data_IF_332273312133
#
_entry.id   IF_332273312133
#
_cell.length_a   1.000
_cell.length_b   1.000
_cell.length_c   1.000
_cell.angle_alpha   90.00
_cell.angle_beta   90.00
_cell.angle_gamma   90.00
#
_symmetry.space_group_name_H-M   'P 1'
#
loop_
_entity.id
_entity.type
_entity.pdbx_description
1 polymer ?
#
# COMPACT_ATOMS: atom_id res chain seq x y z
N UNK A 1 13.00 2.31 -3.00
CA UNK A 1 11.95 3.38 -2.70
C UNK A 1 11.60 2.65 -1.23
N UNK A 2 12.77 3.27 -0.28
CA UNK A 2 12.13 2.74 0.92
C UNK A 2 10.47 3.41 1.51
N UNK A 3 10.21 2.32 2.32
CA UNK A 3 8.61 2.39 3.03
C UNK A 3 8.95 3.28 4.22
N UNK A 4 7.75 4.07 4.96
CA UNK A 4 7.97 4.87 6.02
C UNK A 4 7.59 4.14 6.67
N UNK A 5 8.34 3.42 8.32
CA UNK A 5 8.00 3.00 9.49
C UNK A 5 6.51 3.15 9.93
N UNK A 6 6.54 4.53 9.74
CA UNK A 6 5.11 5.19 10.52
C UNK A 6 3.87 4.55 9.62
N UNK A 7 3.15 3.69 10.20
CA UNK A 7 1.99 3.47 9.39
C UNK A 7 1.06 3.89 9.24
N UNK A 8 0.91 4.96 9.54
CA UNK A 8 -0.19 6.21 9.08
C UNK A 8 0.20 6.98 8.23
N UNK A 9 1.74 6.98 7.82
CA UNK A 9 2.46 7.59 6.84
C UNK A 9 2.59 6.55 5.59
N UNK A 10 2.65 5.23 6.09
CA UNK A 10 2.77 4.00 4.80
C UNK A 10 1.44 4.46 4.58
N UNK A 11 0.11 4.78 5.11
CA UNK A 11 -1.00 4.27 4.30
C UNK A 11 -1.70 5.39 3.70
N UNK A 12 -1.09 6.33 3.82
CA UNK A 12 -1.46 7.71 3.09
C UNK A 12 -0.52 8.07 2.20
N UNK A 13 0.58 6.98 1.79
CA UNK A 13 1.32 7.08 0.44
C UNK A 13 1.44 6.26 0.06
N UNK A 14 0.59 4.78 0.12
CA UNK A 14 0.14 4.02 -0.71
C UNK A 14 -1.66 4.12 -1.23
N UNK A 15 -2.50 4.71 -0.04
CA UNK A 15 -3.69 5.27 -0.88
C UNK A 15 -3.97 6.70 -1.77
N UNK A 16 -2.89 7.36 -1.96
CA UNK A 16 -2.19 8.17 -2.75
C UNK A 16 -1.42 7.70 -4.07
N UNK A 17 -0.59 7.06 -3.95
CA UNK A 17 -0.23 6.07 -5.25
C UNK A 17 -1.41 4.84 -5.78
N UNK A 18 -2.16 4.72 -4.93
CA UNK A 18 -3.38 3.88 -5.65
C UNK A 18 -4.43 4.96 -6.38
N UNK A 19 -4.73 5.87 -6.03
CA UNK A 19 -5.49 7.00 -6.18
C UNK A 19 -5.51 7.48 -8.17
N UNK A 20 -3.56 7.81 -7.75
CA UNK A 20 -2.95 8.77 -8.55
C UNK A 20 -2.22 7.93 -9.77
N UNK A 21 -1.82 6.96 -9.20
CA UNK A 21 -0.95 6.26 -10.40
C UNK A 21 -0.81 4.82 -10.35
N UNK A 22 -0.97 4.19 -9.60
CA UNK A 22 -1.85 2.28 -9.76
C UNK A 22 -3.21 1.97 -9.85
N UNK A 23 -3.52 0.91 -10.42
CA UNK A 23 -5.09 0.38 -10.17
C UNK A 23 -5.35 -0.37 -9.60
N UNK A 24 -4.15 -0.85 -9.25
CA UNK A 24 -4.06 -2.05 -8.02
C UNK A 24 -2.66 -1.97 -6.91
N UNK A 25 -3.28 -2.87 -5.92
CA UNK A 25 -1.88 -3.19 -5.45
C UNK A 25 -1.26 -3.56 -5.83
N UNK A 26 -1.51 -4.96 -6.68
CA UNK A 26 -0.29 -5.31 -7.46
C UNK A 26 0.46 -4.83 -8.08
N UNK A 27 0.24 -3.72 -8.54
CA UNK A 27 0.53 -2.60 -9.80
C UNK A 27 1.75 -2.02 -8.89
N UNK A 28 1.25 -1.84 -7.94
CA UNK A 28 2.33 -0.61 -7.08
C UNK A 28 3.16 -1.31 -6.61
N UNK A 29 2.90 -2.82 -6.06
CA UNK A 29 3.96 -3.26 -6.04
C UNK A 29 5.16 -4.00 -6.56
N UNK A 30 4.56 -4.17 -7.43
CA UNK A 30 5.48 -4.55 -8.58
C UNK A 30 6.07 -3.69 -9.51
N UNK A 31 5.62 -2.30 -9.36
CA UNK A 31 6.62 -1.39 -9.82
C UNK A 31 7.32 -0.78 -8.95
N UNK A 32 7.33 -0.56 -7.53
CA UNK A 32 8.22 -0.12 -6.61
C UNK A 32 8.90 -1.13 -5.97
N UNK A 33 8.79 -2.43 -6.16
CA UNK A 33 9.76 -3.40 -6.04
C UNK A 33 9.26 -3.98 -4.95
N UNK A 34 8.27 -3.82 -4.30
CA UNK A 34 7.49 -3.64 -2.27
C UNK A 34 7.40 -5.33 -2.62
N UNK A 35 7.52 -6.10 -0.96
CA UNK A 35 6.56 -7.28 -1.22
C UNK A 35 5.54 -7.35 -0.77
N UNK A 36 4.39 -7.29 -1.83
CA UNK A 36 2.96 -7.56 -1.25
C UNK A 36 2.15 -7.85 -0.17
N UNK A 37 3.16 -8.96 0.16
CA UNK A 37 2.57 -9.77 1.81
C UNK A 37 3.20 -8.44 2.75
N UNK A 38 4.27 -8.08 2.60
CA UNK A 38 4.98 -7.64 3.79
C UNK A 38 4.57 -6.27 3.59
N UNK A 39 3.74 -5.37 2.94
CA UNK A 39 2.86 -4.20 2.67
C UNK A 39 1.77 -4.54 3.35
N UNK A 40 1.22 -5.38 3.15
CA UNK A 40 -0.54 -5.75 3.47
C UNK A 40 -0.22 -5.89 5.29
N UNK A 41 0.55 -7.15 5.61
CA UNK A 41 1.41 -6.94 6.73
C UNK A 41 0.87 -5.64 7.82
N UNK A 42 1.99 -5.01 6.88
CA UNK A 42 2.26 -3.71 7.92
C UNK A 42 1.05 -2.79 8.14
N UNK A 43 0.45 -2.94 6.85
CA UNK A 43 -1.04 -2.03 6.76
C UNK A 43 -1.92 -2.71 8.08
N UNK A 44 -2.12 -4.05 8.05
CA UNK A 44 -2.97 -4.72 9.07
C UNK A 44 -2.78 -4.45 10.25
N UNK A 45 -1.00 -4.45 10.52
CA UNK A 45 -1.25 -4.44 11.72
C UNK A 45 -1.04 -2.93 12.84
N UNK A 46 -1.33 -2.18 11.67
CA UNK A 46 -2.02 -0.63 12.36
C UNK A 46 -3.79 -0.46 11.87
N UNK A 47 -4.41 -1.42 11.70
CA UNK A 47 -5.76 -1.65 11.53
C UNK A 47 -5.92 -1.41 10.21
N UNK A 48 -5.30 -0.82 9.28
CA UNK A 48 -6.14 -0.45 7.78
C UNK A 48 -6.01 -2.11 6.75
N UNK A 49 -6.85 -2.18 5.99
CA UNK A 49 -7.25 -3.48 5.24
C UNK A 49 -7.35 -2.71 4.01
N UNK A 50 -6.46 -3.25 3.17
CA UNK A 50 -6.67 -2.85 1.60
C UNK A 50 -8.22 -3.57 0.94
N UNK A 51 -8.79 -2.86 0.11
CA UNK A 51 -10.04 -3.09 -0.44
C UNK A 51 -9.96 -3.39 -2.09
N UNK A 52 -9.93 -4.56 -2.65
CA UNK A 52 -9.81 -4.44 -3.96
C UNK A 52 -11.05 -3.88 -4.67
N UNK A 53 -11.94 -3.65 -4.13
CA UNK A 53 -13.32 -3.46 -4.64
C UNK A 53 -13.41 -1.61 -4.80
N UNK A 54 -12.57 -1.31 -3.69
CA UNK A 54 -12.57 0.76 -3.81
C UNK A 54 -10.80 0.62 -4.15
N UNK A 55 -10.14 -0.14 -4.39
CA UNK A 55 -8.85 0.15 -4.65
C UNK A 55 -8.43 1.17 -3.01
N UNK A 56 -8.00 1.05 -2.12
CA UNK A 56 -8.07 1.51 -0.93
C UNK A 56 -7.17 0.99 0.25
#
# INVERSE_FOLDING_TARGET
MELPDDPMMLFSMVNMKLRDCYHSLDELCDDMNVDKELLVKKLKAAGFEYSKENNK
#
